data_IF_467761446731
#
_entry.id   IF_467761446731
#
_cell.length_a   1.000
_cell.length_b   1.000
_cell.length_c   1.000
_cell.angle_alpha   90.00
_cell.angle_beta   90.00
_cell.angle_gamma   90.00
#
_symmetry.space_group_name_H-M   'P 1'
#
loop_
_entity.id
_entity.type
_entity.pdbx_description
1 polymer ?
#
# COMPACT_ATOMS: atom_id res chain seq x y z
N UNK A 1 -43.05 -4.47 4.78
CA UNK A 1 -42.08 -3.72 4.42
C UNK A 1 -40.60 -5.30 4.09
N UNK A 2 -40.11 -5.46 3.22
CA UNK A 2 -38.66 -5.82 3.41
C UNK A 2 -37.52 -4.83 3.04
N UNK A 3 -36.50 -5.69 4.08
CA UNK A 3 -35.30 -5.91 3.56
C UNK A 3 -34.16 -4.61 2.76
N UNK A 4 -33.68 -3.71 3.48
CA UNK A 4 -33.15 -2.70 3.25
C UNK A 4 -31.64 -3.81 2.40
N UNK A 5 -31.11 -3.83 1.33
CA UNK A 5 -30.23 -4.87 0.68
C UNK A 5 -29.09 -3.90 0.92
N UNK A 6 -28.25 -3.68 2.16
CA UNK A 6 -27.47 -2.72 2.38
C UNK A 6 -26.20 -3.34 1.51
N UNK A 7 -25.68 -2.09 0.67
CA UNK A 7 -24.08 -2.24 -0.50
C UNK A 7 -24.02 -2.97 -0.60
N UNK A 8 -23.80 -3.91 -1.05
CA UNK A 8 -22.62 -4.86 -1.71
C UNK A 8 -21.45 -3.59 -2.20
N UNK A 9 -20.73 -3.13 -1.84
CA UNK A 9 -19.64 -2.07 -2.74
C UNK A 9 -18.93 -3.76 -2.61
N UNK A 10 -18.90 -3.82 -4.02
CA UNK A 10 -17.65 -4.51 -4.21
C UNK A 10 -16.11 -3.84 -3.41
N UNK A 11 -15.38 -4.17 -2.78
CA UNK A 11 -14.49 -3.77 -2.08
C UNK A 11 -13.27 -4.43 -3.31
N UNK A 12 -12.91 -3.44 -3.81
CA UNK A 12 -11.94 -3.36 -5.03
C UNK A 12 -10.51 -4.35 -4.65
N UNK A 13 -10.45 -5.68 -4.21
CA UNK A 13 -9.12 -6.06 -3.80
C UNK A 13 -7.85 -5.37 -3.76
N UNK A 14 -7.94 -4.28 -4.99
CA UNK A 14 -6.65 -3.62 -4.91
C UNK A 14 -6.74 -2.13 -4.30
N UNK A 15 -7.86 -1.55 -4.21
CA UNK A 15 -7.90 -0.90 -3.08
C UNK A 15 -7.78 -1.33 -1.41
N UNK A 16 -7.59 -2.43 -0.98
CA UNK A 16 -7.44 -2.91 0.16
C UNK A 16 -5.39 -2.98 0.38
N UNK A 17 -5.45 -3.86 -0.78
CA UNK A 17 -3.87 -4.09 -0.76
C UNK A 17 -2.85 -2.91 -0.94
N UNK A 18 -3.81 -1.73 -1.53
CA UNK A 18 -2.78 -0.47 -1.46
C UNK A 18 -2.86 0.40 -0.36
N UNK A 19 -3.65 -0.04 0.71
CA UNK A 19 -3.97 0.74 2.28
C UNK A 19 -2.60 -0.10 2.76
N UNK A 20 -2.58 -1.92 2.84
CA UNK A 20 -1.76 -2.28 3.25
C UNK A 20 -0.01 -2.13 3.00
N UNK A 21 -0.19 -1.72 1.79
CA UNK A 21 1.24 -2.22 1.80
C UNK A 21 2.05 -0.65 2.00
N UNK A 22 0.87 0.40 1.89
CA UNK A 22 1.41 2.03 1.90
C UNK A 22 1.47 1.77 3.44
N UNK A 23 1.17 0.38 4.42
CA UNK A 23 0.97 0.67 5.98
C UNK A 23 2.74 0.07 6.18
N UNK A 24 2.81 -0.95 5.10
CA UNK A 24 4.31 -1.61 5.55
C UNK A 24 5.28 -0.38 4.75
N UNK A 25 5.18 0.50 4.02
CA UNK A 25 6.00 1.58 3.77
C UNK A 25 5.84 2.80 4.78
N UNK A 26 4.99 2.99 5.29
CA UNK A 26 4.83 4.01 6.37
C UNK A 26 5.67 3.25 7.35
N UNK A 27 5.60 2.12 8.02
CA UNK A 27 5.82 1.28 9.21
C UNK A 27 8.11 1.20 8.86
N UNK A 28 7.97 1.40 7.31
CA UNK A 28 9.35 1.01 7.02
C UNK A 28 10.04 2.61 7.52
N UNK A 29 9.54 3.56 7.03
CA UNK A 29 9.98 4.80 7.30
C UNK A 29 10.52 5.34 8.71
N UNK A 30 9.22 4.36 9.62
CA UNK A 30 9.64 4.99 11.19
C UNK A 30 10.17 4.18 11.23
N UNK A 31 11.08 3.27 10.87
CA UNK A 31 12.16 2.74 11.65
C UNK A 31 13.47 2.98 10.88
N UNK A 32 13.33 4.25 10.02
CA UNK A 32 14.51 5.22 9.54
C UNK A 32 14.77 4.61 8.33
N UNK A 33 13.61 3.83 7.58
CA UNK A 33 14.13 3.28 6.43
C UNK A 33 13.04 4.46 5.24
N UNK A 34 13.68 5.16 5.29
CA UNK A 34 13.10 6.83 4.00
C UNK A 34 12.18 6.73 2.68
N UNK A 35 13.05 5.47 2.15
CA UNK A 35 12.59 5.36 0.97
C UNK A 35 13.00 3.03 0.73
N UNK A 36 11.96 2.81 0.27
CA UNK A 36 12.13 1.29 0.07
C UNK A 36 11.68 0.71 -1.52
N UNK A 37 12.42 -0.06 -1.57
CA UNK A 37 12.24 -0.99 -2.93
C UNK A 37 10.96 -2.01 -2.97
N UNK A 38 10.32 -2.14 -3.99
CA UNK A 38 9.31 -3.64 -4.17
C UNK A 38 9.85 -4.76 -3.62
N UNK A 39 11.19 -5.01 -3.95
CA UNK A 39 11.17 -6.15 -3.04
C UNK A 39 11.52 -6.53 -1.12
N UNK A 40 11.73 -4.91 -0.82
CA UNK A 40 11.91 -4.83 0.33
C UNK A 40 10.50 -4.98 1.14
N UNK A 41 9.76 -4.38 0.55
CA UNK A 41 8.36 -3.93 0.58
C UNK A 41 7.66 -5.41 0.82
N UNK A 42 8.11 -6.13 -0.06
CA UNK A 42 7.51 -7.40 0.12
C UNK A 42 7.92 -8.42 0.94
N UNK A 43 9.28 -8.04 1.16
CA UNK A 43 10.27 -8.53 2.42
C UNK A 43 9.47 -8.17 3.87
N UNK A 44 9.29 -7.23 3.85
CA UNK A 44 8.13 -6.52 4.94
C UNK A 44 7.11 -6.58 5.57
N UNK A 45 6.28 -7.33 4.29
CA UNK A 45 4.89 -7.35 3.91
C UNK A 45 4.97 -8.92 4.12
N UNK A 46 5.52 -9.38 4.01
CA UNK A 46 5.85 -11.11 4.35
C UNK A 46 6.15 -11.48 5.83
N UNK A 47 6.91 -10.77 6.49
CA UNK A 47 7.21 -10.47 8.08
C UNK A 47 5.91 -10.41 8.73
N UNK A 48 5.43 -9.33 8.18
CA UNK A 48 3.92 -8.89 9.08
C UNK A 48 2.61 -9.68 9.08
N UNK A 49 2.91 -10.84 8.04
CA UNK A 49 2.17 -12.23 7.62
C UNK A 49 1.05 -12.04 6.62
N UNK A 50 1.21 -10.72 5.68
CA UNK A 50 0.47 -10.05 4.56
C UNK A 50 0.61 -11.49 3.39
N UNK A 51 -0.45 -11.77 2.90
CA UNK A 51 -0.22 -13.05 1.77
C UNK A 51 0.66 -12.05 0.56
N UNK A 52 1.29 -12.37 -0.16
CA UNK A 52 2.27 -12.02 -1.11
C UNK A 52 1.46 -12.32 -2.90
N UNK A 53 1.57 -11.45 -3.28
CA UNK A 53 0.55 -11.76 -4.82
C UNK A 53 2.22 -11.83 -5.49
N UNK A 54 2.32 -11.71 -6.76
CA UNK A 54 3.31 -11.56 -7.70
C UNK A 54 3.84 -10.01 -7.70
N UNK A 55 5.02 -9.98 -8.36
CA UNK A 55 5.64 -8.61 -7.41
C UNK A 55 4.77 -7.07 -8.66
N UNK A 56 4.39 -7.69 -9.53
CA UNK A 56 3.63 -7.09 -10.91
C UNK A 56 2.51 -6.88 -10.09
N UNK A 57 2.09 -7.29 -9.14
CA UNK A 57 0.26 -6.71 -8.63
C UNK A 57 0.75 -5.81 -7.57
N UNK A 58 1.98 -6.33 -6.66
CA UNK A 58 1.96 -5.75 -5.45
C UNK A 58 2.63 -3.98 -6.51
N UNK A 59 3.32 -3.89 -7.36
CA UNK A 59 3.40 -2.58 -7.95
C UNK A 59 2.56 -1.95 -8.36
N UNK A 60 1.48 -3.21 -9.33
CA UNK A 60 0.21 -1.56 -9.35
C UNK A 60 -0.67 -1.69 -8.00
N UNK A 61 -0.52 -2.22 -7.00
CA UNK A 61 -1.42 -1.45 -5.63
C UNK A 61 -0.67 -0.61 -5.10
N UNK A 62 0.89 -0.35 -5.23
CA UNK A 62 1.96 0.35 -4.45
C UNK A 62 1.63 1.98 -5.47
N UNK A 63 1.29 1.63 -6.81
CA UNK A 63 1.44 2.80 -7.65
C UNK A 63 -0.19 3.52 -7.24
N UNK A 64 -1.47 2.18 -7.23
CA UNK A 64 -2.49 2.88 -6.58
C UNK A 64 -2.00 4.10 -5.07
N UNK A 65 -1.32 3.41 -4.57
CA UNK A 65 -1.27 4.22 -2.97
C UNK A 65 -0.84 5.47 -3.40
N UNK A 66 0.32 5.52 -4.16
CA UNK A 66 0.54 6.74 -4.76
C UNK A 66 -0.05 8.02 -5.19
N UNK A 67 -1.03 6.89 -6.30
CA UNK A 67 -2.22 8.00 -6.80
C UNK A 67 -3.15 8.04 -6.37
N UNK A 68 -2.98 7.74 -4.83
CA UNK A 68 -4.19 8.52 -3.58
C UNK A 68 -3.41 9.01 -2.42
N UNK A 69 -2.18 9.72 -3.07
CA UNK A 69 -1.61 10.58 -2.08
C UNK A 69 -1.27 9.08 -0.37
N UNK A 70 -1.42 8.15 -0.37
CA UNK A 70 -0.54 7.94 1.29
C UNK A 70 0.87 7.31 0.71
N UNK A 71 1.17 6.76 -0.18
CA UNK A 71 2.98 7.37 -0.33
C UNK A 71 3.49 7.92 -1.49
N UNK A 72 4.86 8.33 -1.55
CA UNK A 72 5.50 8.93 -2.50
C UNK A 72 6.11 7.54 -3.16
N UNK A 73 6.18 8.18 -4.54
CA UNK A 73 7.46 7.62 -5.31
C UNK A 73 8.21 8.02 -5.64
N UNK A 74 9.88 7.59 -5.83
CA UNK A 74 10.94 8.29 -6.33
C UNK A 74 10.87 7.57 -7.82
N UNK A 75 11.69 8.55 -8.39
CA UNK A 75 12.40 8.36 -9.61
C UNK A 75 13.09 7.22 -9.92
N UNK A 76 13.84 6.63 -8.78
CA UNK A 76 14.81 5.36 -8.37
C UNK A 76 13.64 3.83 -8.70
N UNK A 77 12.52 4.30 -8.25
CA UNK A 77 11.85 2.78 -8.15
C UNK A 77 11.55 2.55 -6.93
N UNK A 78 11.95 3.52 -6.27
CA UNK A 78 11.97 2.77 -4.42
C UNK A 78 10.25 4.13 -3.73
N UNK A 79 10.17 3.79 -3.06
CA UNK A 79 8.47 3.93 -2.36
C UNK A 79 9.01 4.42 -1.10
N UNK A 80 8.22 5.60 -0.37
CA UNK A 80 8.58 6.07 0.86
C UNK A 80 7.65 6.82 1.51
N UNK A 81 7.44 7.45 2.36
CA UNK A 81 6.23 7.82 3.18
C UNK A 81 5.93 9.15 2.16
N UNK A 82 4.98 9.56 2.20
CA UNK A 82 4.13 10.66 1.61
C UNK A 82 4.19 11.93 2.21
N UNK A 83 4.98 12.76 2.34
CA UNK A 83 5.72 13.86 3.17
C UNK A 83 3.98 14.89 2.94
N UNK A 84 2.86 14.42 2.52
CA UNK A 84 1.36 14.79 2.69
C UNK A 84 0.85 14.79 4.47
N UNK A 85 1.51 13.76 5.28
CA UNK A 85 0.89 13.81 6.49
C UNK A 85 1.84 15.04 7.36
N UNK A 86 1.31 16.33 7.37
CA UNK A 86 2.06 17.20 8.07
C UNK A 86 0.93 18.63 7.39
N UNK A 87 -0.20 18.41 7.76
CA UNK A 87 -1.02 19.39 8.22
C UNK A 87 -1.90 19.33 9.66
#
# INVERSE_FOLDING_TARGET
MPGRSNGSRKRFPGAQRAIQFAEVVDLGADHGWQELTVPQIMAAAFRLGINLPSERVVRISLDAAVGAGLIASSSRGTYGKSRQRAA
#
